data_IF_272835857221
#
_entry.id   IF_272835857221
#
_cell.length_a   1.000
_cell.length_b   1.000
_cell.length_c   1.000
_cell.angle_alpha   90.00
_cell.angle_beta   90.00
_cell.angle_gamma   90.00
#
_symmetry.space_group_name_H-M   'P 1'
#
loop_
_entity.id
_entity.type
_entity.pdbx_description
1 polymer ?
#
# COMPACT_ATOMS: atom_id res chain seq x y z
N UNK A 1 15.40 -0.09 -12.74
CA UNK A 1 14.52 -1.13 -12.05
C UNK A 1 15.18 -1.65 -10.93
N UNK A 2 14.91 -0.50 -10.03
CA UNK A 2 15.10 -1.08 -8.13
C UNK A 2 13.79 -0.93 -7.59
N UNK A 3 13.84 -1.83 -6.61
CA UNK A 3 12.65 -1.61 -5.50
C UNK A 3 13.00 -0.23 -4.61
N UNK A 4 12.22 0.70 -4.78
CA UNK A 4 11.79 1.64 -3.71
C UNK A 4 11.78 1.30 -2.20
N UNK A 5 11.69 0.14 -1.89
CA UNK A 5 11.86 -0.60 -0.61
C UNK A 5 12.19 -2.19 -0.37
N UNK A 6 13.52 -2.32 -0.18
CA UNK A 6 14.29 -3.28 0.45
C UNK A 6 13.66 -4.25 1.25
N UNK A 7 14.10 -5.40 0.85
CA UNK A 7 13.70 -6.51 1.53
C UNK A 7 14.37 -6.37 3.07
N UNK A 8 13.50 -6.80 4.16
CA UNK A 8 14.16 -6.61 5.41
C UNK A 8 14.05 -4.47 5.84
N UNK A 9 13.85 -3.92 4.95
CA UNK A 9 13.75 -2.53 4.96
C UNK A 9 12.63 -1.67 6.31
N UNK A 10 12.92 -1.21 7.37
CA UNK A 10 11.40 -1.08 8.48
C UNK A 10 10.94 0.23 7.68
N UNK A 11 9.42 -0.13 7.79
CA UNK A 11 8.80 0.84 7.09
C UNK A 11 7.87 1.52 8.38
N UNK A 12 7.76 2.69 8.72
CA UNK A 12 6.98 3.56 9.49
C UNK A 12 5.39 3.68 8.29
N UNK A 13 4.23 3.20 9.00
CA UNK A 13 3.05 3.45 8.74
C UNK A 13 2.37 4.17 9.43
N UNK A 14 1.11 4.87 8.79
CA UNK A 14 0.53 6.13 9.50
C UNK A 14 -1.44 5.07 10.23
N UNK A 15 -1.72 4.69 10.83
CA UNK A 15 -2.35 3.76 11.25
C UNK A 15 -3.95 4.81 10.67
N UNK A 16 -4.26 6.08 10.91
CA UNK A 16 -5.69 6.15 10.40
C UNK A 16 -5.11 7.70 9.27
N UNK A 17 -3.95 7.63 8.48
CA UNK A 17 -4.43 8.91 7.63
C UNK A 17 -4.13 8.32 6.23
N UNK A 18 -5.40 9.00 5.72
CA UNK A 18 -5.61 8.07 4.48
C UNK A 18 -4.62 8.92 3.29
N UNK A 19 -4.50 7.73 2.78
CA UNK A 19 -3.35 7.91 1.32
C UNK A 19 -3.67 8.28 0.88
N UNK A 20 -3.09 9.02 0.03
CA UNK A 20 -3.41 10.13 -1.52
C UNK A 20 -2.85 9.15 -2.83
N UNK A 21 -3.16 9.39 -4.04
CA UNK A 21 -2.36 9.36 -5.24
C UNK A 21 -0.77 9.44 -5.20
N UNK A 22 -0.23 8.12 -5.78
CA UNK A 22 0.99 8.86 -5.51
C UNK A 22 1.74 8.46 -4.43
N UNK A 23 0.96 7.97 -3.25
CA UNK A 23 1.99 7.67 -1.73
C UNK A 23 2.43 6.27 -1.88
N UNK A 24 3.47 6.18 -1.25
CA UNK A 24 3.45 4.70 -1.16
C UNK A 24 2.46 4.32 0.43
N UNK A 25 2.00 3.19 -0.01
CA UNK A 25 1.20 2.33 1.24
C UNK A 25 1.51 0.94 1.14
N UNK A 26 0.64 0.65 2.34
CA UNK A 26 0.57 -0.86 2.74
C UNK A 26 -0.72 -1.13 2.88
N UNK A 27 -0.97 -2.04 1.50
CA UNK A 27 -2.48 -2.36 1.53
C UNK A 27 -2.55 -3.84 2.15
N UNK A 28 -3.81 -3.96 3.06
CA UNK A 28 -3.92 -5.85 3.62
C UNK A 28 -4.96 -5.86 2.83
N UNK A 29 -4.83 -7.19 2.76
CA UNK A 29 -6.35 -8.01 2.15
C UNK A 29 -6.26 -9.11 2.58
N UNK A 30 -8.00 -9.37 2.62
CA UNK A 30 -8.50 -10.91 3.52
C UNK A 30 -9.46 -11.28 2.34
N UNK A 31 -9.05 -12.65 1.88
CA UNK A 31 -9.78 -13.05 0.67
C UNK A 31 -11.16 -14.01 1.26
N UNK A 32 -10.81 -14.54 1.86
CA UNK A 32 -11.82 -15.42 2.95
C UNK A 32 -11.41 -15.13 4.13
N UNK A 33 -12.77 -15.31 4.96
CA UNK A 33 -13.17 -14.72 6.24
C UNK A 33 -12.15 -15.41 7.42
N UNK A 34 -11.31 -16.78 7.09
CA UNK A 34 -10.39 -17.72 7.42
C UNK A 34 -9.46 -17.35 7.31
N UNK A 35 -9.12 -16.55 6.34
CA UNK A 35 -7.53 -16.75 5.44
C UNK A 35 -6.83 -15.60 6.22
N UNK A 36 -5.49 -15.94 6.36
CA UNK A 36 -4.43 -14.91 6.59
C UNK A 36 -4.72 -13.42 5.89
N UNK A 37 -4.48 -12.23 6.36
CA UNK A 37 -4.33 -11.33 5.91
C UNK A 37 -3.05 -10.90 5.07
N UNK A 38 -3.23 -10.94 3.92
CA UNK A 38 -2.04 -11.02 2.90
C UNK A 38 -1.59 -9.37 2.96
N UNK A 39 -0.32 -9.16 2.94
CA UNK A 39 0.27 -7.12 2.98
C UNK A 39 1.02 -7.04 2.01
N UNK A 40 0.97 -6.08 0.81
CA UNK A 40 1.17 -5.50 -0.19
C UNK A 40 1.69 -4.27 -0.14
N UNK A 41 3.11 -3.80 -0.66
CA UNK A 41 3.74 -2.59 -0.78
C UNK A 41 3.46 -2.15 -1.77
N UNK A 42 2.96 -0.92 -2.72
CA UNK A 42 3.06 -0.38 -3.68
C UNK A 42 2.69 1.26 -3.79
N UNK A 43 2.76 1.34 -5.06
CA UNK A 43 2.22 3.39 -4.88
C UNK A 43 0.61 3.56 -5.11
N UNK A 44 0.02 4.16 -4.66
CA UNK A 44 -1.61 4.19 -4.87
C UNK A 44 -1.84 4.80 -5.98
N UNK A 45 -2.03 3.94 -6.81
CA UNK A 45 -2.21 4.61 -8.24
C UNK A 45 -4.06 5.04 -9.01
N UNK A 46 -4.73 4.17 -8.27
CA UNK A 46 -6.01 4.19 -8.33
C UNK A 46 -7.12 3.70 -7.18
N UNK A 47 -7.95 4.46 -6.66
CA UNK A 47 -9.04 3.93 -5.89
C UNK A 47 -10.62 4.04 -6.45
N UNK A 48 -11.47 3.09 -6.44
CA UNK A 48 -12.59 2.88 -6.96
C UNK A 48 -13.53 2.86 -5.73
N UNK A 49 -14.69 2.19 -6.46
CA UNK A 49 -15.61 1.28 -5.14
C UNK A 49 -15.71 -0.22 -5.58
N UNK A 50 -15.06 -0.60 -7.03
CA UNK A 50 -14.38 -1.89 -6.99
C UNK A 50 -13.19 -2.31 -6.63
N UNK A 51 -12.19 -1.59 -6.95
CA UNK A 51 -10.80 -1.92 -6.82
C UNK A 51 -9.88 -0.92 -6.07
N UNK A 52 -9.02 -1.05 -5.35
CA UNK A 52 -7.58 -0.61 -4.96
C UNK A 52 -6.13 -0.93 -6.09
N UNK A 53 -6.04 -0.21 -6.39
CA UNK A 53 -4.82 -0.11 -7.61
C UNK A 53 -3.49 0.70 -7.05
N UNK A 54 -2.83 -0.50 -7.17
CA UNK A 54 -1.19 -0.05 -6.89
C UNK A 54 0.11 -0.29 -7.85
N UNK A 55 0.57 0.86 -7.89
CA UNK A 55 1.61 0.74 -8.84
C UNK A 55 3.02 -0.36 -8.43
N UNK A 56 4.07 -0.86 -8.87
CA UNK A 56 5.00 -1.71 -8.47
C UNK A 56 6.51 -0.71 -9.01
N UNK A 57 7.34 -0.59 -8.85
CA UNK A 57 8.69 0.24 -9.48
C UNK A 57 9.38 -1.13 -10.04
N UNK A 58 9.48 -2.62 -9.33
CA UNK A 58 10.23 -3.41 -9.85
C UNK A 58 9.36 -4.59 -9.82
N UNK A 59 9.14 -5.66 -11.12
CA UNK A 59 9.03 -5.17 -12.08
C UNK A 59 8.00 -3.93 -12.09
N UNK A 60 8.36 -3.05 -13.32
CA UNK A 60 6.98 -2.32 -13.42
C UNK A 60 5.86 -2.66 -13.67
N UNK A 61 4.82 -2.58 -13.06
CA UNK A 61 3.45 -3.41 -13.40
C UNK A 61 2.70 -2.82 -12.32
N UNK A 62 1.33 -3.37 -12.22
CA UNK A 62 -0.06 -2.37 -11.98
C UNK A 62 -0.49 -3.56 -11.10
N UNK A 63 -1.42 -3.55 -10.03
CA UNK A 63 -1.72 -4.60 -9.48
C UNK A 63 -3.05 -4.17 -8.69
N UNK A 64 -4.10 -4.58 -9.80
CA UNK A 64 -5.61 -3.85 -9.22
C UNK A 64 -6.08 -5.07 -7.69
N UNK A 65 -6.12 -4.70 -6.75
CA UNK A 65 -6.67 -5.47 -5.81
C UNK A 65 -8.69 -5.04 -5.50
N UNK A 66 -9.30 -6.18 -5.32
CA UNK A 66 -10.66 -6.16 -4.97
C UNK A 66 -10.81 -5.37 -4.04
N UNK A 67 -11.63 -4.03 -3.90
CA UNK A 67 -12.22 -3.52 -2.74
C UNK A 67 -12.77 -4.12 -1.89
N UNK A 68 -13.39 -5.13 -1.95
CA UNK A 68 -14.02 -6.13 -0.66
C UNK A 68 -13.01 -6.92 -0.32
N UNK A 69 -12.20 -6.86 -0.73
CA UNK A 69 -10.89 -8.27 0.23
C UNK A 69 -9.94 -7.39 0.70
N UNK A 70 -10.16 -5.85 0.57
CA UNK A 70 -8.97 -4.73 1.07
C UNK A 70 -9.82 -4.32 2.48
N UNK A 71 -8.89 -4.71 3.88
CA UNK A 71 -9.84 -4.50 4.85
C UNK A 71 -9.10 -3.24 5.63
N UNK A 72 -7.84 -3.01 5.12
CA UNK A 72 -6.70 -1.55 5.23
C UNK A 72 -6.09 -1.29 4.36
N UNK A 73 -5.62 0.40 4.45
CA UNK A 73 -4.49 0.91 3.95
C UNK A 73 -3.96 1.72 4.29
N UNK A 74 -2.85 1.23 4.56
CA UNK A 74 -1.95 2.07 5.39
C UNK A 74 -0.45 3.39 4.36
N UNK A 75 -0.74 4.82 4.42
CA UNK A 75 0.23 5.19 4.21
C UNK A 75 1.80 4.97 5.06
N UNK A 76 2.76 4.90 4.02
CA UNK A 76 4.33 4.86 4.33
C UNK A 76 4.46 6.27 4.88
N UNK A 77 4.84 6.67 5.58
CA UNK A 77 5.19 7.89 6.20
C UNK A 77 6.64 8.53 5.43
N UNK A 78 7.21 9.38 4.68
CA UNK A 78 8.00 9.77 4.48
C UNK A 78 9.14 10.57 5.80
N UNK A 79 9.99 10.62 5.71
CA UNK A 79 10.65 11.68 6.84
C UNK A 79 10.11 12.57 7.21
N UNK A 80 9.77 13.39 6.18
CA UNK A 80 8.97 14.88 6.50
C UNK A 80 7.88 14.79 7.10
N UNK A 81 7.42 14.34 6.73
CA UNK A 81 5.63 13.19 7.56
C UNK A 81 5.75 12.81 9.23
N UNK A 82 6.78 12.40 9.16
CA UNK A 82 7.41 11.61 10.30
C UNK A 82 7.90 12.65 11.33
N UNK A 83 8.57 13.67 10.84
CA UNK A 83 9.30 14.58 11.75
C UNK A 83 8.75 16.02 12.17
N UNK A 84 6.95 16.18 10.96
CA UNK A 84 6.71 16.76 11.16
C UNK A 84 7.17 18.09 10.40
N UNK A 85 8.06 18.49 9.47
CA UNK A 85 8.30 19.20 9.14
C UNK A 85 7.39 19.79 7.40
#
# INVERSE_FOLDING_TARGET
>A
MEPQFWQGELVIVHPHKPPRFGDAVVVQCQYEEDSPVEATIGILAKRTEKIVGIDKHNPKAQIELPRNSVIATHKILTMNELLGF
#
